data_IF_058686339825
#
_entry.id   IF_058686339825
#
_cell.length_a   1.000
_cell.length_b   1.000
_cell.length_c   1.000
_cell.angle_alpha   90.00
_cell.angle_beta   90.00
_cell.angle_gamma   90.00
#
_symmetry.space_group_name_H-M   'P 1'
#
loop_
_entity.id
_entity.type
_entity.pdbx_description
1 polymer ?
#
# COMPACT_ATOMS: atom_id res chain seq x y z
N UNK A 1 35.38 -0.10 2.89
CA UNK A 1 34.47 -1.10 3.74
C UNK A 1 33.06 -0.16 3.82
N UNK A 2 32.31 -1.00 2.77
CA UNK A 2 31.00 -0.39 2.81
C UNK A 2 30.08 -0.61 4.45
N UNK A 3 29.59 0.01 4.88
CA UNK A 3 28.84 -0.35 6.06
C UNK A 3 27.60 -0.65 5.25
N UNK A 4 27.22 -2.17 5.34
CA UNK A 4 25.88 -2.49 4.94
C UNK A 4 25.01 -2.10 5.14
N UNK A 5 24.09 -1.04 4.95
CA UNK A 5 22.87 -0.40 5.51
C UNK A 5 21.96 -1.54 6.46
N UNK A 6 21.51 -1.35 7.86
CA UNK A 6 21.32 -2.06 9.07
C UNK A 6 20.21 -2.85 8.23
N UNK A 7 19.35 -2.15 7.36
CA UNK A 7 18.37 -2.75 6.54
C UNK A 7 18.12 -2.23 5.05
N UNK A 8 17.28 -3.27 4.58
CA UNK A 8 16.50 -2.74 3.13
C UNK A 8 15.88 -1.72 3.08
N UNK A 9 15.89 -0.78 1.73
CA UNK A 9 14.41 0.13 1.32
C UNK A 9 13.56 -0.75 1.26
N UNK A 10 12.96 -2.04 1.10
CA UNK A 10 11.52 -2.87 1.75
C UNK A 10 11.46 -2.87 2.61
N UNK A 11 12.44 -3.63 3.56
CA UNK A 11 12.29 -3.63 5.32
C UNK A 11 12.02 -2.29 5.77
N UNK A 12 12.05 -1.31 5.07
CA UNK A 12 11.52 -0.12 5.44
C UNK A 12 10.17 0.79 5.02
N UNK A 13 9.90 0.24 3.91
CA UNK A 13 8.73 0.56 3.66
C UNK A 13 7.37 -0.72 3.87
N UNK A 14 8.16 -2.19 4.47
CA UNK A 14 7.24 -2.28 5.35
C UNK A 14 6.87 -2.27 6.53
N UNK A 15 7.98 -1.78 7.07
CA UNK A 15 7.89 -0.98 8.80
C UNK A 15 6.97 0.50 8.31
N UNK A 16 7.34 0.94 7.64
CA UNK A 16 6.21 1.93 7.84
C UNK A 16 4.86 2.03 7.24
N UNK A 17 4.33 1.07 6.04
CA UNK A 17 3.09 0.16 6.17
C UNK A 17 2.13 -0.55 7.31
N UNK A 18 3.22 -1.21 7.96
CA UNK A 18 2.80 -1.86 9.08
C UNK A 18 2.08 -0.64 10.88
N UNK A 19 2.73 0.09 10.57
CA UNK A 19 2.28 0.97 11.14
C UNK A 19 1.17 2.27 11.05
N UNK A 20 1.35 1.97 9.36
CA UNK A 20 -0.13 2.56 9.30
C UNK A 20 -1.69 1.75 9.67
N UNK A 21 -1.41 0.31 10.30
CA UNK A 21 -2.58 -0.45 10.98
C UNK A 21 -2.34 -0.49 12.43
N UNK A 22 -3.39 -0.08 12.61
CA UNK A 22 -4.09 0.52 14.02
C UNK A 22 -4.26 -0.93 14.82
N UNK A 23 -4.33 -1.42 15.95
CA UNK A 23 -5.20 -2.28 17.16
C UNK A 23 -6.42 -2.13 16.38
N UNK A 24 -7.01 -3.51 16.26
CA UNK A 24 -8.46 -4.07 15.86
C UNK A 24 -8.68 -3.68 14.76
N UNK A 25 -7.97 -3.06 13.81
CA UNK A 25 -8.09 -3.23 12.56
C UNK A 25 -8.41 -4.27 11.82
N UNK A 26 -9.80 -3.89 10.88
CA UNK A 26 -10.30 -5.44 10.20
C UNK A 26 -9.47 -4.62 8.41
N UNK A 27 -8.10 -5.42 8.22
CA UNK A 27 -7.02 -5.13 7.15
C UNK A 27 -7.85 -5.99 5.63
N UNK A 28 -7.68 -5.22 4.62
CA UNK A 28 -7.61 -5.90 3.62
C UNK A 28 -6.08 -6.30 3.26
N UNK A 29 -5.77 -7.05 3.41
CA UNK A 29 -4.54 -7.52 2.91
C UNK A 29 -3.99 -7.77 1.31
N UNK A 30 -3.02 -6.75 1.27
CA UNK A 30 -2.51 -6.81 -0.63
C UNK A 30 -1.59 -8.14 -0.35
N UNK A 31 -0.98 -8.52 -1.38
CA UNK A 31 0.18 -9.48 -1.96
C UNK A 31 1.60 -8.69 -1.69
N UNK A 32 2.27 -9.61 -1.33
CA UNK A 32 3.96 -9.05 -1.53
C UNK A 32 4.05 -8.26 0.25
N UNK A 33 4.53 -7.00 0.09
CA UNK A 33 5.35 -6.08 1.32
C UNK A 33 3.71 -6.05 2.25
N UNK A 34 2.65 -5.95 1.68
CA UNK A 34 1.53 -5.99 2.85
C UNK A 34 1.38 -6.82 3.40
N UNK A 35 1.52 -8.10 2.89
CA UNK A 35 1.43 -9.45 3.78
C UNK A 35 2.60 -9.54 4.92
N UNK A 36 3.48 -9.09 4.69
CA UNK A 36 4.46 -8.63 5.87
C UNK A 36 4.16 -7.61 6.51
N UNK A 37 3.36 -5.99 5.92
CA UNK A 37 3.31 -5.61 6.85
C UNK A 37 1.97 -5.50 8.09
N UNK A 38 1.36 -6.10 7.74
CA UNK A 38 0.21 -6.99 8.82
C UNK A 38 1.03 -7.82 9.58
N UNK A 39 1.94 -9.10 9.01
CA UNK A 39 2.93 -9.58 9.82
C UNK A 39 3.32 -9.16 10.63
N UNK A 40 3.91 -7.60 10.83
CA UNK A 40 4.70 -7.07 11.59
C UNK A 40 3.78 -6.41 12.70
N UNK A 41 2.34 -5.75 12.01
CA UNK A 41 1.94 -5.16 13.15
C UNK A 41 1.27 -5.95 13.81
N UNK A 42 1.00 -6.73 13.57
CA UNK A 42 0.20 -8.19 14.29
C UNK A 42 1.16 -8.61 15.41
N UNK A 43 2.74 -8.33 15.44
CA UNK A 43 3.38 -9.37 15.93
C UNK A 43 4.21 -7.51 17.20
N UNK A 44 3.91 -6.64 16.43
CA UNK A 44 4.75 -5.52 17.13
C UNK A 44 3.34 -4.43 18.21
N UNK A 45 2.43 -4.33 17.68
CA UNK A 45 1.81 -3.25 17.94
C UNK A 45 0.07 -3.04 18.09
N UNK A 46 -0.33 -4.42 17.42
CA UNK A 46 -1.65 -4.61 16.83
C UNK A 46 -2.35 -6.12 16.87
N UNK A 47 -1.76 -6.18 18.09
CA UNK A 47 -2.09 -7.81 18.74
C UNK A 47 -4.04 -8.07 17.75
N UNK A 48 -4.96 -7.31 18.23
CA UNK A 48 -6.22 -7.72 17.70
C UNK A 48 -6.62 -7.48 16.20
N UNK A 49 -5.93 -6.66 15.33
CA UNK A 49 -5.99 -6.29 13.96
C UNK A 49 -5.88 -7.31 13.01
N UNK A 50 -7.16 -7.99 12.12
CA UNK A 50 -7.51 -9.25 11.29
C UNK A 50 -7.02 -8.55 9.78
N UNK A 51 -6.71 -9.62 8.91
CA UNK A 51 -6.51 -9.78 7.53
C UNK A 51 -7.41 -10.54 6.99
N UNK A 52 -8.18 -9.82 6.52
CA UNK A 52 -8.84 -10.45 4.96
C UNK A 52 -8.04 -11.04 3.65
N UNK A 53 -8.50 -11.33 3.09
CA UNK A 53 -7.95 -11.84 1.62
C UNK A 53 -8.43 -12.31 0.82
N UNK A 54 -8.58 -11.71 -0.75
CA UNK A 54 -9.08 -11.66 -1.48
C UNK A 54 -10.08 -13.07 -2.14
N UNK A 55 -9.10 -14.22 -1.31
CA UNK A 55 -9.17 -15.45 -1.92
C UNK A 55 -10.48 -16.12 -0.64
N UNK A 56 -10.91 -14.93 -0.35
CA UNK A 56 -12.44 -15.68 1.13
C UNK A 56 -11.46 -16.09 2.36
N UNK A 57 -10.39 -15.29 2.43
CA UNK A 57 -9.91 -15.78 3.64
C UNK A 57 -9.96 -14.63 5.09
N UNK A 58 -10.52 -14.99 6.14
CA UNK A 58 -9.84 -14.66 7.69
C UNK A 58 -9.08 -14.82 8.24
N UNK A 59 -7.98 -13.87 8.72
CA UNK A 59 -7.05 -14.35 9.46
C UNK A 59 -6.60 -13.61 10.80
N UNK A 60 -6.86 -13.73 11.97
CA UNK A 60 -6.29 -13.42 12.95
C UNK A 60 -4.76 -13.54 13.41
N UNK A 61 -4.23 -14.74 12.63
CA UNK A 61 -2.58 -14.83 12.60
C UNK A 61 -1.64 -14.80 11.10
N UNK A 62 -0.39 -13.75 11.31
CA UNK A 62 0.33 -14.31 10.04
C UNK A 62 0.20 -16.15 9.46
N UNK A 63 0.09 -16.19 8.30
CA UNK A 63 0.44 -17.66 7.46
C UNK A 63 1.70 -17.77 8.30
N UNK A 64 2.04 -19.26 8.40
CA UNK A 64 3.04 -20.01 9.51
C UNK A 64 4.19 -19.99 8.38
N UNK A 65 3.54 -20.06 7.06
CA UNK A 65 4.78 -20.39 5.86
C UNK A 65 4.79 -19.38 5.02
N UNK A 66 5.95 -19.35 4.16
CA UNK A 66 5.57 -18.47 2.87
C UNK A 66 4.25 -18.55 2.18
N UNK A 67 4.50 -17.68 1.37
CA UNK A 67 3.55 -17.10 0.64
C UNK A 67 3.71 -16.51 -0.86
N UNK A 68 3.80 -16.99 -1.66
CA UNK A 68 3.71 -16.64 -3.26
C UNK A 68 2.61 -16.20 -3.61
N UNK A 69 1.43 -16.78 -3.50
CA UNK A 69 0.30 -16.40 -3.56
C UNK A 69 -0.69 -16.35 -2.50
N UNK A 70 -2.01 -15.41 -2.42
CA UNK A 70 -2.98 -15.22 -1.44
C UNK A 70 -3.76 -16.92 -1.82
N UNK A 71 -3.42 -17.43 -2.26
CA UNK A 71 -4.14 -18.75 -2.17
C UNK A 71 -3.70 -19.64 -1.80
N UNK A 72 -1.94 -19.91 -1.65
CA UNK A 72 -1.36 -20.92 -1.15
C UNK A 72 -1.65 -21.65 0.02
N UNK A 73 -1.56 -22.71 0.59
CA UNK A 73 -1.88 -23.86 1.21
C UNK A 73 -1.91 -23.05 2.90
N UNK A 74 -0.77 -22.51 3.16
CA UNK A 74 -0.06 -21.94 4.31
C UNK A 74 -1.31 -20.66 4.85
N UNK A 75 -2.23 -19.84 3.61
CA UNK A 75 -3.11 -18.75 4.14
C UNK A 75 -4.03 -19.76 4.55
N UNK A 76 -4.81 -20.80 4.08
CA UNK A 76 -5.76 -21.50 4.58
C UNK A 76 -5.68 -22.24 5.85
N UNK A 77 -4.40 -23.25 5.77
CA UNK A 77 -4.43 -23.50 7.11
C UNK A 77 -4.11 -22.42 8.26
N UNK A 78 -5.14 -22.89 9.23
CA UNK A 78 -5.00 -21.45 10.65
C UNK A 78 -5.80 -20.90 10.49
N UNK A 79 -6.50 -20.19 9.47
CA UNK A 79 -7.26 -18.98 8.71
C UNK A 79 -8.18 -19.49 10.34
N UNK A 80 -9.08 -17.99 10.34
CA UNK A 80 -10.41 -17.91 11.30
C UNK A 80 -11.48 -18.72 10.38
N UNK A 81 -11.51 -18.48 9.07
CA UNK A 81 -12.52 -18.91 8.21
C UNK A 81 -12.18 -18.91 7.09
N UNK A 82 -12.42 -19.54 5.94
CA UNK A 82 -12.26 -20.24 4.48
C UNK A 82 -13.45 -19.98 3.84
N UNK A 83 -13.92 -19.21 2.90
CA UNK A 83 -15.34 -18.95 2.56
C UNK A 83 -15.11 -18.74 0.78
N UNK A 84 -16.24 -17.97 0.65
CA UNK A 84 -16.17 -17.48 -0.59
C UNK A 84 -15.51 -16.21 -0.74
N UNK A 85 -14.94 -15.54 -1.55
CA UNK A 85 -14.40 -14.01 -1.78
C UNK A 85 -15.83 -12.93 -2.04
N UNK A 86 -17.13 -13.76 -2.32
CA UNK A 86 -18.23 -12.89 -2.18
C UNK A 86 -18.50 -12.22 -0.63
N UNK A 87 -18.02 -13.47 0.15
CA UNK A 87 -18.56 -12.83 1.25
C UNK A 87 -17.35 -11.96 2.18
N UNK A 88 -16.12 -11.93 2.10
CA UNK A 88 -14.77 -10.91 2.18
C UNK A 88 -15.09 -9.81 1.33
N UNK A 89 -16.07 -9.31 0.11
CA UNK A 89 -16.42 -8.70 -0.68
C UNK A 89 -17.44 -8.10 -0.11
N UNK A 90 -18.39 -8.88 0.78
CA UNK A 90 -20.03 -8.52 1.39
C UNK A 90 -19.19 -7.66 2.48
N UNK A 91 -18.21 -7.97 3.52
CA UNK A 91 -17.81 -7.25 4.44
C UNK A 91 -17.47 -6.20 3.56
N UNK A 92 -16.82 -5.94 3.32
CA UNK A 92 -16.18 -4.22 2.89
C UNK A 92 -16.92 -3.51 2.43
N UNK A 93 -17.91 -4.25 1.59
CA UNK A 93 -19.52 -3.30 1.02
C UNK A 93 -20.47 -2.64 2.33
N UNK A 94 -20.35 -3.47 3.54
CA UNK A 94 -20.86 -3.25 4.29
C UNK A 94 -19.76 -1.72 5.43
N UNK A 95 -18.92 -2.03 4.85
CA UNK A 95 -18.16 -0.58 5.46
C UNK A 95 -17.10 -0.92 7.10
N UNK A 96 -17.43 -2.38 6.75
CA UNK A 96 -16.62 -3.56 7.97
C UNK A 96 -15.12 -3.33 7.91
N UNK A 97 -14.65 -2.68 6.60
CA UNK A 97 -12.66 -2.53 6.49
C UNK A 97 -12.46 -1.47 6.92
N UNK A 98 -11.59 -1.13 7.39
CA UNK A 98 -10.33 0.08 7.80
C UNK A 98 -9.41 0.27 7.55
N UNK A 99 -8.77 -0.83 7.03
CA UNK A 99 -7.69 -0.30 6.11
C UNK A 99 -7.14 -1.28 4.97
N UNK A 100 -7.23 -1.07 3.61
CA UNK A 100 -7.41 -1.52 2.02
C UNK A 100 -5.45 -1.14 2.06
N UNK A 101 -5.01 -2.12 1.43
CA UNK A 101 -3.73 -1.83 0.96
C UNK A 101 -3.58 -2.09 -0.64
N UNK A 102 -3.00 -1.47 -1.39
CA UNK A 102 -3.37 -1.04 -2.98
C UNK A 102 -1.91 -0.75 -3.20
N UNK A 103 -1.61 -1.83 -4.50
CA UNK A 103 -0.36 -1.47 -5.49
C UNK A 103 -0.97 -0.66 -7.05
N UNK A 104 -0.09 0.15 -7.89
CA UNK A 104 -0.08 0.98 -8.67
C UNK A 104 0.88 0.54 -10.05
N UNK A 105 -0.06 0.53 -11.04
CA UNK A 105 1.62 1.14 -12.04
C UNK A 105 1.71 2.41 -11.85
N UNK A 106 1.02 3.19 -12.08
CA UNK A 106 0.68 4.77 -12.03
C UNK A 106 0.29 5.15 -10.37
N UNK A 107 0.69 6.35 -10.16
CA UNK A 107 -0.62 7.03 -8.85
C UNK A 107 -0.17 8.31 -9.37
N UNK A 108 -1.36 9.40 -9.44
CA UNK A 108 -1.20 10.53 -9.50
C UNK A 108 -1.21 11.76 -8.23
N UNK A 109 -1.26 12.82 -8.26
CA UNK A 109 -0.87 13.74 -7.38
C UNK A 109 -2.42 14.02 -6.32
N UNK A 110 -3.44 13.20 -7.07
CA UNK A 110 -4.65 12.56 -6.05
C UNK A 110 -4.73 11.69 -5.30
N UNK A 111 -3.47 10.46 -5.72
CA UNK A 111 -3.73 9.28 -5.30
C UNK A 111 -4.90 8.41 -6.34
N UNK A 112 -5.00 8.81 -7.00
CA UNK A 112 -5.80 7.61 -8.50
C UNK A 112 -4.55 6.77 -8.55
N UNK A 113 -5.05 5.63 -9.00
CA UNK A 113 -4.23 4.40 -9.30
C UNK A 113 -4.57 4.05 -10.42
N UNK A 114 -3.52 3.40 -11.30
CA UNK A 114 -3.58 2.76 -12.46
C UNK A 114 -3.35 1.37 -12.55
N UNK A 115 -4.46 0.69 -13.04
CA UNK A 115 -3.44 -0.95 -13.24
C UNK A 115 -4.20 -1.08 -13.85
N UNK A 116 -4.79 -0.46 -15.25
CA UNK A 116 -5.42 -1.06 -16.78
C UNK A 116 -5.21 -0.80 -17.96
N UNK A 117 -4.64 0.32 -17.80
CA UNK A 117 -4.15 0.98 -19.28
C UNK A 117 -3.37 1.96 -19.35
N UNK A 118 -2.41 1.57 -19.51
CA UNK A 118 -0.93 2.81 -19.86
C UNK A 118 -1.21 3.71 -21.12
N UNK A 119 -1.42 4.90 -21.54
CA UNK A 119 -1.66 5.31 -22.74
C UNK A 119 -3.54 5.61 -22.79
N UNK A 120 -4.32 5.97 -23.98
CA UNK A 120 -5.80 5.88 -24.36
C UNK A 120 -6.04 4.40 -23.92
N UNK A 121 -7.29 4.27 -23.63
CA UNK A 121 -7.89 3.10 -22.85
C UNK A 121 -8.36 2.27 -24.39
N UNK A 122 -8.62 3.45 -25.14
CA UNK A 122 -9.51 2.23 -26.29
C UNK A 122 -7.80 1.89 -27.76
N UNK A 123 -6.76 2.62 -27.23
CA UNK A 123 -5.99 1.53 -27.79
C UNK A 123 -4.59 1.66 -27.56
N UNK A 124 -4.87 1.30 -26.12
CA UNK A 124 -3.08 1.30 -24.87
C UNK A 124 -1.89 1.07 -25.36
N UNK A 125 -1.10 1.47 -25.07
CA UNK A 125 0.45 1.16 -25.24
C UNK A 125 0.82 0.24 -24.45
N UNK A 126 0.38 -0.23 -22.81
CA UNK A 126 0.58 -0.80 -22.38
C UNK A 126 -0.94 -1.38 -21.70
N UNK A 127 -0.97 -2.70 -21.84
CA UNK A 127 -2.45 -3.30 -21.05
C UNK A 127 -2.04 -4.39 -19.84
N UNK A 128 -2.27 -3.52 -18.73
CA UNK A 128 -2.16 -3.88 -17.07
C UNK A 128 -2.95 -5.02 -16.77
N UNK A 129 -3.01 -5.92 -15.94
CA UNK A 129 -3.61 -6.64 -15.43
C UNK A 129 -4.80 -6.48 -14.86
N UNK A 130 -5.42 -5.09 -14.59
CA UNK A 130 -6.44 -4.57 -14.42
C UNK A 130 -6.52 -4.55 -13.04
N UNK A 131 -8.22 -4.06 -12.66
CA UNK A 131 -8.85 -4.03 -11.48
C UNK A 131 -7.90 -5.22 -9.98
N UNK A 132 -8.66 -6.29 -10.39
CA UNK A 132 -8.67 -7.06 -9.07
C UNK A 132 -9.70 -6.71 -8.24
N UNK A 133 -9.50 -6.93 -6.88
CA UNK A 133 -10.43 -6.18 -6.21
C UNK A 133 -9.68 -4.70 -5.78
N UNK A 134 -9.29 -4.29 -6.52
CA UNK A 134 -7.98 -3.09 -6.57
C UNK A 134 -9.38 -1.42 -6.17
N UNK A 135 -10.42 -1.44 -7.02
CA UNK A 135 -11.31 -0.56 -7.27
C UNK A 135 -12.19 -0.56 -5.99
N UNK A 136 -12.57 -1.55 -5.64
CA UNK A 136 -13.78 -2.63 -4.42
C UNK A 136 -12.51 -1.25 -3.33
N UNK A 137 -11.36 -1.76 -2.96
CA UNK A 137 -10.69 -1.41 -1.66
C UNK A 137 -10.60 0.30 -1.81
N UNK A 138 -10.26 1.01 -2.70
CA UNK A 138 -10.58 2.12 -2.70
C UNK A 138 -11.96 2.99 -2.99
N UNK A 139 -12.77 2.15 -3.05
CA UNK A 139 -14.12 2.81 -3.14
C UNK A 139 -15.11 2.31 -1.50
N UNK A 140 -14.43 1.26 -0.78
CA UNK A 140 -15.65 0.93 0.03
C UNK A 140 -14.43 0.76 1.75
N UNK A 141 -13.17 0.83 1.39
CA UNK A 141 -12.52 0.60 2.86
C UNK A 141 -12.72 2.22 3.00
N UNK A 142 -12.84 2.02 4.70
CA UNK A 142 -12.67 3.56 5.33
C UNK A 142 -10.68 4.31 5.09
N UNK A 143 -9.87 3.63 4.71
CA UNK A 143 -8.43 4.40 3.73
C UNK A 143 -8.07 3.14 2.95
N UNK A 144 -7.27 3.63 2.52
CA UNK A 144 -5.97 2.91 2.17
C UNK A 144 -4.96 3.10 1.82
N UNK A 145 -3.61 2.35 1.65
CA UNK A 145 -2.46 2.49 1.79
C UNK A 145 -1.48 2.20 0.36
N UNK A 146 -1.26 3.15 -0.82
CA UNK A 146 -0.42 2.70 -1.49
C UNK A 146 0.95 2.39 -1.56
N UNK A 147 1.40 1.12 -1.44
CA UNK A 147 3.13 0.72 -1.84
C UNK A 147 3.65 0.30 -3.08
N UNK A 148 4.43 1.30 -3.81
CA UNK A 148 5.13 1.16 -5.09
C UNK A 148 6.33 1.69 -5.07
N UNK A 149 7.40 1.55 -6.22
CA UNK A 149 8.23 1.69 -6.11
C UNK A 149 8.46 3.33 -7.03
N UNK A 150 9.60 3.90 -6.52
CA UNK A 150 9.74 5.50 -6.86
C UNK A 150 9.77 5.92 -7.77
N UNK A 151 9.58 6.12 -8.51
CA UNK A 151 9.73 6.52 -10.85
C UNK A 151 9.26 7.44 -11.01
N UNK A 152 9.67 8.59 -12.05
CA UNK A 152 8.99 9.40 -12.54
C UNK A 152 7.75 9.24 -13.38
N UNK A 153 7.84 7.77 -14.26
CA UNK A 153 6.50 7.08 -14.90
C UNK A 153 5.39 6.53 -14.24
N UNK A 154 5.83 6.32 -12.90
CA UNK A 154 4.60 5.88 -12.18
C UNK A 154 4.15 6.80 -11.05
N UNK A 155 4.87 8.19 -10.75
CA UNK A 155 4.30 9.23 -9.99
C UNK A 155 4.07 10.37 -11.11
N UNK A 156 2.99 10.14 -11.37
CA UNK A 156 2.32 11.19 -12.67
C UNK A 156 1.83 12.20 -12.35
N UNK A 157 1.28 13.15 -12.92
CA UNK A 157 0.53 14.22 -12.45
C UNK A 157 -1.03 13.83 -12.44
N UNK A 158 -1.40 12.85 -13.66
CA UNK A 158 -2.83 12.16 -13.73
C UNK A 158 -2.36 10.73 -14.27
N UNK A 159 -2.80 9.72 -13.83
CA UNK A 159 -3.17 8.66 -14.59
C UNK A 159 -3.76 8.65 -15.78
N UNK A 160 -3.01 7.87 -16.37
CA UNK A 160 -3.76 7.42 -18.07
C UNK A 160 -5.27 6.87 -17.95
N UNK A 161 -5.40 5.92 -16.66
CA UNK A 161 -6.61 5.57 -16.59
C UNK A 161 -7.15 5.10 -15.07
N UNK A 162 -8.72 5.89 -14.39
CA UNK A 162 -8.22 5.22 -12.97
C UNK A 162 -9.28 4.23 -13.06
N UNK A 163 -8.37 3.50 -12.27
CA UNK A 163 -9.06 2.01 -11.92
C UNK A 163 -9.61 1.78 -10.95
N UNK A 164 -8.38 2.39 -9.78
CA UNK A 164 -8.85 3.16 -8.26
C UNK A 164 -8.88 4.17 -7.94
N UNK A 165 -10.05 5.05 -7.44
CA UNK A 165 -10.43 6.58 -7.12
C UNK A 165 -10.21 6.48 -6.15
N UNK A 166 -8.96 7.68 -6.16
CA UNK A 166 -8.26 8.28 -4.97
C UNK A 166 -9.53 9.84 -5.03
N UNK A 167 -9.08 10.97 -4.57
CA UNK A 167 -9.77 11.76 -4.80
C UNK A 167 -10.15 12.63 -6.15
N UNK A 168 -9.32 11.66 -6.66
CA UNK A 168 -10.48 12.01 -7.99
C UNK A 168 -9.75 13.13 -8.81
N UNK A 169 -10.48 14.12 -9.05
CA UNK A 169 -10.14 15.21 -9.80
C UNK A 169 -9.34 16.31 -8.67
N UNK A 170 -9.75 16.10 -7.75
CA UNK A 170 -9.29 16.81 -6.91
C UNK A 170 -9.88 18.29 -5.89
N UNK A 171 -11.02 18.35 -6.65
CA UNK A 171 -11.70 19.08 -6.20
C UNK A 171 -12.25 18.87 -4.72
N UNK A 172 -12.28 19.86 -3.34
CA UNK A 172 -12.89 19.51 -2.33
C UNK A 172 -14.27 18.27 -2.25
N UNK A 173 -14.29 17.53 -1.25
CA UNK A 173 -15.69 16.66 -1.52
C UNK A 173 -16.06 15.62 -2.98
N UNK A 174 -14.75 15.64 -3.33
CA UNK A 174 -15.15 15.07 -4.86
C UNK A 174 -15.69 13.68 -4.36
N UNK A 175 -15.54 12.67 -3.22
CA UNK A 175 -15.59 11.16 -3.01
C UNK A 175 -16.77 11.38 -2.59
N UNK A 176 -17.72 12.18 -1.74
CA UNK A 176 -18.68 12.30 -1.02
C UNK A 176 -20.13 12.66 -2.37
N UNK A 177 -19.36 12.89 -3.09
CA UNK A 177 -20.29 13.52 -4.53
C UNK A 177 -20.32 12.56 -5.45
N UNK A 178 -19.20 11.78 -5.60
CA UNK A 178 -19.67 10.35 -6.47
C UNK A 178 -20.38 9.23 -5.82
N UNK A 179 -20.35 9.62 -4.80
CA UNK A 179 -21.21 8.09 -3.73
C UNK A 179 -19.73 7.09 -3.28
N UNK A 180 -19.13 7.45 -3.38
CA UNK A 180 -17.31 6.75 -2.48
C UNK A 180 -17.47 6.74 -1.34
N UNK A 181 -17.52 5.51 -0.96
CA UNK A 181 -17.41 5.88 0.70
C UNK A 181 -15.76 5.74 1.26
N UNK A 182 -15.72 5.65 2.33
CA UNK A 182 -14.27 6.44 3.09
C UNK A 182 -13.55 7.68 3.11
N UNK A 183 -12.64 7.94 3.13
CA UNK A 183 -12.24 8.53 3.49
C UNK A 183 -10.93 9.25 2.28
N UNK A 184 -10.51 7.76 1.47
CA UNK A 184 -9.42 8.31 0.39
C UNK A 184 -8.25 7.60 0.72
N UNK A 185 -7.42 7.49 0.00
CA UNK A 185 -5.57 7.58 0.59
C UNK A 185 -5.25 8.08 1.40
N UNK A 186 -5.08 6.91 2.13
CA UNK A 186 -4.21 7.65 3.45
C UNK A 186 -2.81 7.89 3.19
N UNK A 187 -2.19 7.46 2.29
CA UNK A 187 -0.75 7.54 1.92
C UNK A 187 -0.09 6.80 0.78
N UNK A 188 1.22 6.94 0.19
CA UNK A 188 1.52 6.46 -0.83
C UNK A 188 3.21 6.30 -0.09
N UNK A 189 3.52 5.34 0.18
CA UNK A 189 4.77 4.88 0.57
C UNK A 189 5.59 4.17 -0.62
N UNK A 190 6.94 4.89 -0.75
CA UNK A 190 7.66 4.71 -2.33
C UNK A 190 9.24 3.92 -1.50
N UNK A 191 10.34 3.99 -2.00
CA UNK A 191 11.02 3.65 -1.80
C UNK A 191 11.72 4.88 -1.79
N UNK A 192 11.42 5.99 -1.79
CA UNK A 192 11.78 7.22 -1.17
C UNK A 192 11.81 8.14 -0.27
N UNK A 193 10.36 8.03 0.08
CA UNK A 193 9.53 8.67 0.89
C UNK A 193 8.01 8.40 1.35
N UNK A 194 7.85 8.90 2.01
CA UNK A 194 6.12 8.39 2.53
C UNK A 194 5.23 10.26 2.27
N UNK A 195 4.44 9.81 1.26
CA UNK A 195 3.19 10.65 0.64
C UNK A 195 2.38 10.74 1.50
N UNK A 196 1.46 12.22 1.87
CA UNK A 196 0.23 12.16 2.26
C UNK A 196 -0.44 12.83 1.97
N UNK A 197 -1.78 12.72 2.12
CA UNK A 197 -2.85 13.75 1.60
C UNK A 197 -3.69 14.55 2.83
N UNK A 198 -3.91 16.00 2.28
CA UNK A 198 -5.07 16.95 3.37
C UNK A 198 -6.22 16.00 3.59
N UNK A 199 -6.62 16.30 4.82
CA UNK A 199 -8.01 15.80 5.36
C UNK A 199 -9.31 16.94 4.53
N UNK A 200 -9.93 15.94 4.46
CA UNK A 200 -10.80 15.95 3.50
C UNK A 200 -10.95 15.54 1.88
N UNK A 201 -9.26 15.68 1.68
CA UNK A 201 -8.18 15.46 0.44
C UNK A 201 -8.46 16.76 -0.16
N UNK A 202 -7.05 16.48 -1.30
CA UNK A 202 -6.28 17.08 -2.28
C UNK A 202 -5.08 16.58 -2.51
N UNK A 203 -4.36 17.27 -2.82
CA UNK A 203 -2.79 16.96 -3.64
C UNK A 203 -2.35 16.40 -2.55
N UNK A 204 -1.69 15.34 -2.99
CA UNK A 204 -0.83 14.40 -2.43
C UNK A 204 0.64 15.79 -1.76
N UNK A 205 1.05 15.95 -0.91
CA UNK A 205 2.30 16.12 -0.43
C UNK A 205 3.51 15.48 0.48
N UNK A 206 4.69 15.84 0.10
CA UNK A 206 5.90 15.13 0.49
C UNK A 206 5.79 15.17 2.48
N UNK A 207 5.09 13.84 3.68
CA UNK A 207 5.49 14.23 4.84
C UNK A 207 7.09 13.36 5.11
N UNK A 208 7.96 12.59 4.58
CA UNK A 208 8.42 12.79 5.45
C UNK A 208 9.55 11.67 4.01
N UNK A 209 11.07 12.26 4.15
CA UNK A 209 11.70 11.34 3.44
C UNK A 209 12.70 10.18 3.99
N UNK A 210 12.30 9.21 3.05
CA UNK A 210 13.44 7.90 3.53
C UNK A 210 14.76 8.22 4.01
N UNK A 211 15.74 7.85 4.64
CA UNK A 211 17.21 8.05 5.12
C UNK A 211 17.99 7.59 4.03
N UNK A 212 18.81 8.61 3.69
CA UNK A 212 19.66 8.53 2.35
C UNK A 212 19.32 9.44 0.91
N UNK A 213 17.87 10.33 1.04
CA UNK A 213 17.37 10.37 0.02
C UNK A 213 16.86 11.93 0.36
N UNK A 214 17.28 12.87 -0.62
CA UNK A 214 17.26 14.08 -0.44
C UNK A 214 15.70 14.72 -1.05
N UNK A 215 15.03 15.84 -0.78
CA UNK A 215 14.02 16.60 -1.21
C UNK A 215 13.91 16.80 -2.87
N UNK A 216 15.13 17.31 -2.54
CA UNK A 216 15.41 17.37 -4.24
C UNK A 216 15.24 16.20 -5.44
N UNK A 217 15.97 15.07 -4.76
CA UNK A 217 15.80 13.94 -5.42
C UNK A 217 14.44 13.48 -5.85
N UNK A 218 13.54 13.80 -4.34
CA UNK A 218 12.18 13.05 -4.26
C UNK A 218 11.27 14.07 -5.57
N UNK A 219 11.65 15.31 -5.51
CA UNK A 219 10.87 15.97 -6.62
C UNK A 219 11.11 15.91 -7.93
N UNK A 220 12.64 15.55 -8.69
CA UNK A 220 13.20 15.49 -10.02
C UNK A 220 12.65 14.13 -9.87
N UNK A 221 12.02 13.15 -8.77
CA UNK A 221 11.44 11.84 -9.67
C UNK A 221 10.31 11.57 -9.17
N UNK A 222 9.34 12.73 -9.06
CA UNK A 222 7.99 13.23 -9.18
C UNK A 222 7.07 14.06 -10.39
N UNK A 223 6.41 13.29 -11.25
CA UNK A 223 6.42 13.70 -12.18
C UNK A 223 5.17 14.98 -12.22
N UNK A 224 4.98 15.73 -10.94
CA UNK A 224 4.57 16.77 -10.80
C UNK A 224 5.02 17.60 -9.38
N UNK A 225 4.21 19.08 -9.37
CA UNK A 225 4.81 20.14 -8.70
C UNK A 225 4.78 19.53 -7.12
N UNK A 226 5.39 18.54 -6.93
CA UNK A 226 5.22 18.24 -5.54
C UNK A 226 5.34 19.21 -4.11
N UNK A 227 4.25 19.61 -3.46
CA UNK A 227 3.70 20.41 -1.99
C UNK A 227 5.10 19.44 -0.82
N UNK A 228 5.75 20.22 -0.06
CA UNK A 228 6.88 19.40 0.95
C UNK A 228 5.75 19.85 1.86
N UNK A 229 5.42 19.20 3.04
CA UNK A 229 4.95 19.54 4.57
C UNK A 229 6.27 20.38 5.41
N UNK A 230 5.49 21.35 6.12
CA UNK A 230 6.40 22.24 6.83
C UNK A 230 7.48 21.30 8.18
N UNK A 231 8.47 21.18 8.07
CA UNK A 231 9.68 20.50 8.59
C UNK A 231 9.50 19.14 7.99
N UNK A 232 9.47 18.79 7.14
CA UNK A 232 9.26 17.29 6.49
C UNK A 232 11.09 17.04 7.10
N UNK A 233 11.01 15.62 7.57
CA UNK A 233 11.81 15.03 8.39
C UNK A 233 12.19 13.58 7.59
N UNK A 234 13.44 12.99 8.31
CA UNK A 234 13.66 11.32 7.72
C UNK A 234 12.79 10.96 8.32
N UNK A 235 12.09 9.34 7.59
CA UNK A 235 11.18 8.48 8.06
C UNK A 235 12.15 7.74 9.02
N UNK A 236 11.58 7.80 10.04
CA UNK A 236 11.94 7.15 10.88
C UNK A 236 12.18 5.43 10.81
N UNK A 237 13.81 5.22 11.38
CA UNK A 237 13.81 3.46 10.75
C UNK A 237 12.97 2.68 11.56
N UNK A 238 13.32 1.44 10.94
CA UNK A 238 12.59 -0.13 11.21
C UNK A 238 13.16 0.10 12.71
N UNK A 239 12.03 -0.41 13.80
CA UNK A 239 12.65 -1.05 15.03
C UNK A 239 13.48 -2.28 15.18
N UNK A 240 14.18 -2.76 16.02
CA UNK A 240 14.71 -4.01 15.91
C UNK A 240 13.48 -5.08 16.22
N UNK A 241 12.17 -4.85 16.74
CA UNK A 241 11.28 -6.23 16.44
C UNK A 241 10.85 -5.92 15.31
N UNK A 242 10.21 -5.05 14.49
CA UNK A 242 10.16 -4.82 13.43
C UNK A 242 10.89 -5.26 12.20
N UNK A 243 12.38 -5.12 12.36
CA UNK A 243 13.13 -5.60 11.53
C UNK A 243 12.78 -7.64 11.87
N UNK A 244 13.11 -8.08 13.31
CA UNK A 244 12.94 -9.55 13.42
C UNK A 244 11.99 -9.78 12.91
N UNK A 245 10.66 -9.27 13.05
CA UNK A 245 9.28 -9.61 12.43
C UNK A 245 9.35 -9.77 10.96
N UNK A 246 9.82 -8.95 10.41
CA UNK A 246 10.26 -8.92 8.96
C UNK A 246 11.13 -10.21 8.38
N UNK A 247 12.24 -10.02 9.24
CA UNK A 247 13.19 -11.24 8.54
C UNK A 247 12.32 -12.76 9.28
N UNK A 248 11.86 -12.91 10.50
CA UNK A 248 11.11 -14.27 10.47
C UNK A 248 10.03 -14.72 9.60
N UNK A 249 9.09 -13.73 9.07
CA UNK A 249 8.10 -13.99 7.59
C UNK A 249 8.56 -13.59 6.65
N UNK A 250 10.04 -13.57 6.57
CA UNK A 250 10.50 -13.13 5.30
C UNK A 250 11.52 -13.69 5.10
N UNK A 251 12.33 -15.05 5.58
CA UNK A 251 13.65 -15.43 5.76
C UNK A 251 14.46 -15.61 4.94
N UNK A 252 14.12 -15.88 4.05
CA UNK A 252 15.09 -15.85 2.32
C UNK A 252 15.09 -14.15 1.73
N UNK A 253 14.08 -13.60 2.10
CA UNK A 253 13.84 -12.31 1.66
C UNK A 253 13.52 -11.68 0.38
N UNK A 254 12.79 -13.19 -0.11
CA UNK A 254 11.92 -12.94 -1.31
C UNK A 254 10.97 -11.58 -1.57
N UNK A 255 10.43 -11.02 -1.00
CA UNK A 255 9.60 -9.94 -0.88
C UNK A 255 10.71 -8.76 -0.72
N UNK A 256 11.09 -8.58 0.33
CA UNK A 256 12.77 -7.55 1.07
C UNK A 256 13.76 -7.45 0.49
N UNK A 257 14.17 -8.20 -0.56
CA UNK A 257 15.61 -8.04 -1.14
C UNK A 257 15.28 -7.39 -2.22
N UNK A 258 16.27 -6.88 -2.61
CA UNK A 258 16.57 -6.38 -3.99
C UNK A 258 16.90 -6.91 -4.88
N UNK A 259 16.09 -7.70 -5.93
CA UNK A 259 16.42 -8.19 -6.92
C UNK A 259 17.91 -7.88 -7.66
N UNK A 260 19.11 -8.66 -7.29
CA UNK A 260 20.08 -8.24 -7.91
C UNK A 260 19.86 -8.39 -9.68
N UNK A 261 20.26 -7.63 -10.66
CA UNK A 261 19.98 -7.41 -11.88
C UNK A 261 21.12 -8.13 -12.08
N UNK A 262 20.39 -9.47 -12.79
CA UNK A 262 21.15 -9.95 -13.60
C UNK A 262 20.98 -9.76 -14.81
#
# INVERSE_FOLDING_TARGET
MSSGAAYTPQELMVAVASREIHDGDLVFVGMRLPILAFAVARNAHAPTARGLFEVGLMRDQPAAAFLGTMGDPPNVAGALWATRMSNVMALMAQGGVDLGFIGGAEVDRFGNLNTSYVGPAARPAVKLPGSGGGSDIAILSRRWVTLMSHERRRLVERVSYVTSPGHGDGTPGWRERNGLLGAGPAAVITTLCVLRFPEGGGEAYLASAHPGHSVDEIRRETGWELKVAAGVGKTSPPTEAELAAIRRFDPDGFWTRALTKG
#
